data_IF_239301905363
#
_entry.id   IF_239301905363
#
_cell.length_a   1.000
_cell.length_b   1.000
_cell.length_c   1.000
_cell.angle_alpha   90.00
_cell.angle_beta   90.00
_cell.angle_gamma   90.00
#
_symmetry.space_group_name_H-M   'P 1'
#
loop_
_entity.id
_entity.type
_entity.pdbx_description
1 polymer ?
#
# COMPACT_ATOMS: atom_id res chain seq x y z
N UNK A 1 0.45 6.12 -3.86
CA UNK A 1 0.80 5.93 -2.89
C UNK A 1 -0.81 5.57 -2.50
N UNK A 2 -1.88 6.04 -2.24
CA UNK A 2 -3.04 5.94 -1.88
C UNK A 2 -3.57 4.98 -2.23
N UNK A 3 -3.47 4.06 -3.48
CA UNK A 3 -3.74 3.03 -4.38
C UNK A 3 -3.53 1.94 -3.92
N UNK A 4 -2.12 1.60 -3.00
CA UNK A 4 -1.87 0.78 -2.25
C UNK A 4 -2.58 0.46 -0.94
N UNK A 5 -2.93 1.98 -0.21
CA UNK A 5 -3.51 1.58 0.63
C UNK A 5 -5.30 0.78 0.68
N UNK A 6 -5.76 1.28 -0.07
CA UNK A 6 -6.68 1.15 -0.26
C UNK A 6 -7.30 -0.59 -1.23
N UNK A 7 -5.59 -0.68 -1.57
CA UNK A 7 -6.17 -2.14 -2.47
C UNK A 7 -6.68 -3.07 -1.60
N UNK A 8 -7.96 -3.52 -2.29
CA UNK A 8 -8.57 -4.85 -1.70
C UNK A 8 -8.21 -5.67 -1.72
N UNK A 9 -7.73 -6.57 -2.57
CA UNK A 9 -6.88 -7.88 -2.45
C UNK A 9 -5.79 -7.59 -1.26
N UNK A 10 -5.34 -6.47 -1.31
CA UNK A 10 -4.08 -7.03 -0.06
C UNK A 10 -4.90 -7.15 1.58
N UNK A 11 -4.10 -8.14 1.86
CA UNK A 11 -4.62 -8.56 2.80
C UNK A 11 -3.73 -8.03 4.51
N UNK A 12 -2.61 -8.13 4.07
CA UNK A 12 -1.20 -8.17 5.44
C UNK A 12 -0.70 -6.59 4.70
N UNK A 13 -0.37 -6.26 6.32
CA UNK A 13 0.93 -4.66 6.46
C UNK A 13 1.75 -5.34 7.05
N UNK A 14 2.94 -4.47 6.80
CA UNK A 14 4.27 -4.57 7.45
C UNK A 14 4.37 -2.88 7.43
N UNK A 15 4.90 -2.74 8.74
CA UNK A 15 5.09 -1.24 8.90
C UNK A 15 6.59 -1.13 9.68
N UNK A 16 7.60 -0.82 9.02
CA UNK A 16 8.81 -0.32 9.60
C UNK A 16 9.09 0.89 10.34
N UNK A 17 9.46 1.38 10.95
CA UNK A 17 10.04 3.03 11.29
C UNK A 17 11.82 2.87 11.65
N UNK A 18 12.36 4.10 11.28
CA UNK A 18 13.55 4.51 11.95
C UNK A 18 13.55 5.61 12.11
N UNK A 19 14.35 6.21 13.30
CA UNK A 19 14.51 7.79 13.33
C UNK A 19 15.81 7.79 13.89
N UNK A 20 16.07 8.55 13.51
CA UNK A 20 17.18 10.21 14.15
C UNK A 20 16.96 11.15 15.00
N UNK A 21 17.71 12.24 14.96
CA UNK A 21 17.47 13.02 15.97
C UNK A 21 16.19 13.84 15.08
N UNK A 22 16.30 14.01 13.68
CA UNK A 22 16.05 15.34 12.80
C UNK A 22 15.32 14.85 11.78
N UNK A 23 15.28 13.20 11.86
CA UNK A 23 14.17 12.81 10.65
C UNK A 23 13.51 11.19 11.47
N UNK A 24 12.73 10.69 10.87
CA UNK A 24 11.63 9.73 10.86
C UNK A 24 11.63 9.27 9.61
N UNK A 25 11.70 8.00 8.97
CA UNK A 25 11.52 7.03 8.23
C UNK A 25 10.77 5.76 8.17
N UNK A 26 9.42 5.79 7.43
CA UNK A 26 8.80 5.12 8.02
C UNK A 26 8.42 4.20 6.48
N UNK A 27 8.23 3.10 6.47
CA UNK A 27 8.21 1.98 5.31
C UNK A 27 7.38 1.48 5.61
N UNK A 28 6.16 0.90 4.51
CA UNK A 28 5.18 0.23 4.63
C UNK A 28 5.27 -0.98 3.67
N UNK A 29 5.06 -2.17 3.67
CA UNK A 29 5.08 -3.46 2.88
C UNK A 29 3.66 -3.45 3.40
N UNK A 30 3.05 -4.08 1.79
CA UNK A 30 1.91 -4.70 1.57
C UNK A 30 1.86 -6.00 0.83
N UNK A 31 1.04 -7.12 1.49
CA UNK A 31 0.85 -8.14 1.03
C UNK A 31 -0.62 -8.91 0.39
N UNK A 32 -0.94 -9.45 -0.45
CA UNK A 32 -0.43 -9.26 -1.82
C UNK A 32 0.46 -8.30 -2.52
N UNK A 33 0.64 -7.79 -3.26
CA UNK A 33 0.79 -6.55 -3.81
C UNK A 33 -0.23 -5.78 -4.65
N UNK A 34 0.23 -4.47 -4.52
CA UNK A 34 -1.35 -3.79 -4.80
C UNK A 34 -0.65 -3.30 -5.96
N UNK A 35 -1.22 -1.95 -6.52
CA UNK A 35 -0.83 -1.14 -7.60
C UNK A 35 -0.59 -2.13 -8.68
N UNK A 36 -0.98 -3.18 -9.33
CA UNK A 36 -0.64 -4.04 -10.20
C UNK A 36 -1.69 -3.00 -11.59
N UNK A 37 -0.85 -2.79 -12.64
CA UNK A 37 -1.39 -2.31 -13.54
C UNK A 37 -1.79 -2.89 -15.26
N UNK A 38 -2.53 -4.19 -14.74
CA UNK A 38 -2.81 -5.34 -15.42
C UNK A 38 -4.83 -4.54 -15.85
N UNK A 39 -5.09 -4.65 -17.44
CA UNK A 39 -6.44 -4.14 -17.13
C UNK A 39 -7.67 -4.54 -16.47
N UNK A 40 -8.10 -4.19 -15.70
CA UNK A 40 -9.30 -4.38 -14.70
C UNK A 40 -8.69 -4.37 -13.36
N UNK A 41 -7.51 -4.47 -13.04
CA UNK A 41 -7.20 -4.50 -11.61
C UNK A 41 -7.23 -3.41 -10.49
N UNK A 42 -7.04 -1.95 -11.09
CA UNK A 42 -7.67 -0.52 -10.61
C UNK A 42 -9.16 -0.31 -10.24
N UNK A 43 -10.06 -1.31 -11.11
CA UNK A 43 -11.72 -1.24 -11.18
C UNK A 43 -11.88 -2.05 -10.05
N UNK A 44 -10.98 -3.54 -9.84
CA UNK A 44 -11.01 -4.55 -8.77
C UNK A 44 -11.22 -3.89 -7.62
N UNK A 45 -10.39 -3.51 -7.44
CA UNK A 45 -9.35 -2.84 -6.18
C UNK A 45 -9.35 -1.35 -5.81
N UNK A 46 -9.85 -0.77 -6.42
CA UNK A 46 -9.92 0.66 -5.96
C UNK A 46 -11.14 0.92 -6.33
N UNK A 47 -12.00 0.60 -5.17
CA UNK A 47 -13.26 1.11 -5.10
C UNK A 47 -13.85 3.04 -4.41
N UNK A 48 -14.77 3.28 -5.11
CA UNK A 48 -15.20 4.78 -5.17
C UNK A 48 -16.24 4.78 -2.93
N UNK A 49 -15.76 5.70 -2.65
CA UNK A 49 -16.14 5.94 -1.36
C UNK A 49 -17.63 5.77 -1.07
#
# INVERSE_FOLDING_TARGET
HFTQVVWKSTTEVGVGLASDEKTVIVVGQYKPAGNITNEGYYMDNVLPA
#
